data_IF_361319026414
#
_entry.id   IF_361319026414
#
_cell.length_a   1.000
_cell.length_b   1.000
_cell.length_c   1.000
_cell.angle_alpha   90.00
_cell.angle_beta   90.00
_cell.angle_gamma   90.00
#
_symmetry.space_group_name_H-M   'P 1'
#
loop_
_entity.id
_entity.type
_entity.pdbx_description
1 polymer ?
#
# COMPACT_ATOMS: atom_id res chain seq x y z
N UNK A 1 -1.17 -17.26 21.97
CA UNK A 1 -0.85 -17.03 20.78
C UNK A 1 -2.25 -16.39 19.66
N UNK A 2 -2.33 -14.97 19.09
CA UNK A 2 -3.15 -15.25 18.56
C UNK A 2 -2.88 -15.65 17.11
N UNK A 3 -3.67 -16.22 16.42
CA UNK A 3 -4.10 -16.75 15.03
C UNK A 3 -3.96 -15.89 13.70
N UNK A 4 -2.51 -16.02 12.90
CA UNK A 4 -2.55 -15.40 11.90
C UNK A 4 -3.63 -14.58 10.84
N UNK A 5 -4.98 -15.74 11.12
CA UNK A 5 -6.28 -15.42 10.77
C UNK A 5 -6.88 -14.14 11.44
N UNK A 6 -6.98 -14.01 12.77
CA UNK A 6 -7.21 -13.11 13.52
C UNK A 6 -6.44 -11.51 13.30
N UNK A 7 -4.97 -11.90 13.17
CA UNK A 7 -3.98 -10.83 13.00
C UNK A 7 -4.43 -10.33 11.77
N UNK A 8 -4.93 -10.78 10.87
CA UNK A 8 -5.42 -10.17 9.46
C UNK A 8 -6.61 -9.60 9.54
N UNK A 9 -7.73 -10.22 10.34
CA UNK A 9 -9.25 -9.87 11.01
C UNK A 9 -8.73 -7.98 11.54
N UNK A 10 -7.88 -8.36 12.35
CA UNK A 10 -7.41 -6.95 13.44
C UNK A 10 -6.95 -6.12 12.02
N UNK A 11 -6.14 -6.41 10.92
CA UNK A 11 -5.55 -5.43 10.37
C UNK A 11 -6.74 -4.82 9.29
N UNK A 12 -7.59 -5.63 9.17
CA UNK A 12 -8.54 -5.25 8.20
C UNK A 12 -9.51 -4.25 8.48
N UNK A 13 -9.98 -4.62 9.91
CA UNK A 13 -10.68 -3.60 10.86
C UNK A 13 -10.13 -2.01 10.91
N UNK A 14 -8.70 -1.88 10.90
CA UNK A 14 -7.91 -0.57 10.93
C UNK A 14 -8.45 0.55 9.22
N UNK A 15 -8.90 -0.48 8.52
CA UNK A 15 -9.19 0.00 7.66
C UNK A 15 -10.32 0.53 7.11
N UNK A 16 -11.45 -0.63 7.67
CA UNK A 16 -12.81 -0.13 7.74
C UNK A 16 -13.34 0.64 8.67
N UNK A 17 -12.21 0.82 9.65
CA UNK A 17 -12.82 2.32 10.51
C UNK A 17 -12.54 3.45 10.01
N UNK A 18 -11.30 3.80 9.54
CA UNK A 18 -10.86 4.88 8.64
C UNK A 18 -11.68 5.23 7.14
N UNK A 19 -12.76 4.20 6.99
CA UNK A 19 -13.43 4.26 5.82
C UNK A 19 -12.82 4.60 4.35
N UNK A 20 -12.25 3.05 4.53
CA UNK A 20 -10.99 2.81 3.64
C UNK A 20 -11.35 1.85 2.60
N UNK A 21 -12.03 1.61 1.97
CA UNK A 21 -12.65 0.58 1.46
C UNK A 21 -12.30 -0.36 0.15
N UNK A 22 -11.68 0.45 -0.06
CA UNK A 22 -10.73 -0.48 -1.61
C UNK A 22 -10.44 -2.08 -1.17
N UNK A 23 -10.24 -3.22 -1.27
CA UNK A 23 -10.14 -4.36 -1.07
C UNK A 23 -9.31 -4.87 -1.37
N UNK A 24 -8.54 -4.35 -2.21
CA UNK A 24 -7.56 -5.13 -3.15
C UNK A 24 -6.00 -4.59 -2.18
N UNK A 25 -6.09 -3.43 -2.33
CA UNK A 25 -4.75 -2.60 -1.89
C UNK A 25 -4.69 -3.11 -0.46
N UNK A 26 -6.14 -3.17 0.46
CA UNK A 26 -6.05 -4.25 2.14
C UNK A 26 -5.06 -5.36 1.24
N UNK A 27 -5.40 -6.18 1.14
CA UNK A 27 -5.01 -7.46 0.84
C UNK A 27 -2.99 -7.75 0.60
N UNK A 28 -3.14 -6.68 -0.64
CA UNK A 28 -1.89 -6.37 -0.87
C UNK A 28 -0.92 -5.79 0.46
N UNK A 29 -1.04 -4.40 0.83
CA UNK A 29 -0.46 -4.00 2.05
C UNK A 29 -0.29 -5.11 3.38
N UNK A 30 -1.47 -5.99 3.66
CA UNK A 30 -1.23 -7.11 4.56
C UNK A 30 -0.26 -7.83 4.15
N UNK A 31 -0.11 -8.63 2.32
CA UNK A 31 0.71 -9.25 2.22
C UNK A 31 2.20 -8.89 2.65
N UNK A 32 2.21 -7.15 2.64
CA UNK A 32 3.66 -6.77 2.57
C UNK A 32 4.21 -6.76 4.46
N UNK A 33 2.75 -6.31 5.09
CA UNK A 33 2.97 -6.65 6.35
C UNK A 33 3.56 -7.36 7.38
N UNK A 34 2.66 -8.82 6.71
CA UNK A 34 2.65 -10.09 7.09
C UNK A 34 4.06 -10.73 6.64
N UNK A 35 4.43 -10.30 5.74
CA UNK A 35 5.46 -11.74 5.16
C UNK A 35 6.65 -10.91 4.53
N UNK A 36 6.68 -9.48 4.48
CA UNK A 36 8.06 -9.42 3.63
C UNK A 36 8.63 -7.91 4.61
N UNK A 37 9.73 -7.08 4.55
CA UNK A 37 10.21 -6.46 5.41
C UNK A 37 9.46 -5.15 5.14
N UNK A 38 8.51 -4.82 5.63
CA UNK A 38 8.22 -3.73 5.32
C UNK A 38 8.48 -2.07 5.18
N UNK A 39 9.68 -2.37 5.81
CA UNK A 39 10.87 -0.60 5.64
C UNK A 39 11.07 -0.79 4.34
N UNK A 40 11.86 -2.23 3.90
CA UNK A 40 12.11 -2.09 2.16
C UNK A 40 10.73 -1.69 1.35
N UNK A 41 9.82 -2.31 1.79
CA UNK A 41 8.33 -2.00 0.92
C UNK A 41 8.16 -0.29 1.18
N UNK A 42 8.40 0.26 1.93
CA UNK A 42 7.87 1.58 1.96
C UNK A 42 9.01 2.65 1.33
N UNK A 43 10.22 1.85 1.30
CA UNK A 43 11.17 2.60 0.58
C UNK A 43 11.08 2.49 -0.75
N UNK A 44 10.12 1.09 -1.38
CA UNK A 44 10.03 1.20 -2.68
C UNK A 44 9.26 1.85 -3.38
N UNK A 45 8.10 2.36 -2.01
CA UNK A 45 6.97 3.46 -2.21
C UNK A 45 7.67 4.38 -2.34
N UNK A 46 8.69 5.06 -1.76
CA UNK A 46 9.15 5.96 -1.97
C UNK A 46 9.89 6.59 -3.32
N UNK A 47 10.78 5.24 -3.78
CA UNK A 47 11.29 5.40 -5.01
C UNK A 47 10.33 4.82 -5.96
N UNK A 48 9.27 4.93 -6.26
CA UNK A 48 8.11 4.16 -6.70
C UNK A 48 8.53 3.36 -7.71
N UNK A 49 9.15 2.13 -6.95
CA UNK A 49 9.42 0.72 -7.26
C UNK A 49 9.48 -0.91 -6.04
N UNK A 50 8.39 -0.80 -6.16
CA UNK A 50 7.74 -1.89 -5.24
C UNK A 50 7.27 -3.23 -5.83
N UNK A 51 7.35 -4.23 -4.33
CA UNK A 51 7.75 -5.55 -5.63
C UNK A 51 6.20 -5.41 -6.33
N UNK A 52 6.76 -6.43 -7.33
CA UNK A 52 5.50 -6.87 -8.49
C UNK A 52 6.10 -8.39 -8.87
N UNK A 53 4.91 -9.08 -9.12
CA UNK A 53 4.71 -10.61 -9.09
C UNK A 53 3.61 -10.78 -9.94
N UNK A 54 3.67 -12.22 -10.52
CA UNK A 54 2.69 -12.56 -11.23
C UNK A 54 1.90 -12.42 -11.05
N UNK A 55 1.42 -12.62 -9.63
CA UNK A 55 0.40 -12.64 -8.39
C UNK A 55 0.02 -11.44 -7.68
N UNK A 56 0.82 -10.91 -7.62
CA UNK A 56 0.68 -9.47 -6.66
C UNK A 56 1.42 -8.45 -7.17
N UNK A 57 1.08 -7.11 -7.26
CA UNK A 57 2.00 -6.11 -6.88
C UNK A 57 1.42 -4.52 -7.44
N UNK A 58 2.11 -3.84 -7.31
CA UNK A 58 1.62 -2.11 -7.41
C UNK A 58 2.78 -2.21 -8.27
N UNK A 59 1.80 -1.09 -9.25
CA UNK A 59 2.14 -0.29 -10.67
C UNK A 59 1.60 0.98 -10.30
N UNK A 60 2.20 1.97 -11.13
CA UNK A 60 2.54 3.44 -11.21
C UNK A 60 2.40 3.66 -12.12
N UNK A 61 1.33 4.87 -12.88
CA UNK A 61 0.70 5.39 -13.76
C UNK A 61 1.72 5.81 -14.66
N UNK A 62 2.82 6.01 -14.35
CA UNK A 62 4.34 6.74 -15.20
C UNK A 62 5.06 5.88 -15.90
N UNK A 63 4.57 4.67 -15.41
CA UNK A 63 5.21 3.20 -16.18
C UNK A 63 4.49 3.03 -17.70
N UNK A 64 3.85 3.87 -18.12
CA UNK A 64 2.98 3.68 -19.68
C UNK A 64 2.69 4.92 -20.29
N UNK A 65 2.70 4.85 -21.59
CA UNK A 65 2.80 5.85 -22.22
C UNK A 65 1.02 6.48 -22.06
N UNK A 66 0.52 7.69 -22.77
CA UNK A 66 -0.94 8.48 -22.08
C UNK A 66 -1.78 7.83 -23.27
N UNK A 67 -0.79 7.41 -24.27
CA UNK A 67 -1.87 6.46 -25.30
C UNK A 67 -1.63 4.70 -25.28
N UNK A 68 -1.28 4.03 -24.78
CA UNK A 68 -1.56 3.01 -24.07
C UNK A 68 -2.73 2.69 -23.99
N UNK A 69 -3.16 1.49 -24.13
CA UNK A 69 -4.54 1.06 -24.24
C UNK A 69 -4.96 0.25 -22.41
N UNK A 70 -3.48 0.17 -21.81
CA UNK A 70 -3.00 -0.39 -20.79
C UNK A 70 -2.70 0.52 -19.90
N UNK A 71 -2.72 2.23 -19.99
CA UNK A 71 -3.20 3.74 -19.17
C UNK A 71 -4.22 3.54 -18.51
N UNK A 72 -3.95 3.74 -17.12
CA UNK A 72 -5.24 3.89 -16.52
C UNK A 72 -5.39 5.61 -15.66
N UNK A 73 -4.59 6.06 -16.42
CA UNK A 73 -4.85 7.65 -15.73
C UNK A 73 -3.46 8.52 -15.15
N UNK A 74 -3.75 9.68 -15.01
CA UNK A 74 -2.68 10.15 -14.72
C UNK A 74 -2.52 10.29 -12.88
N UNK A 75 -1.49 10.43 -12.15
CA UNK A 75 -0.67 10.35 -10.91
C UNK A 75 -1.80 9.09 -10.40
N UNK A 76 -1.33 7.86 -10.56
CA UNK A 76 -2.59 6.82 -10.45
C UNK A 76 -1.64 5.78 -9.92
N UNK A 77 -1.88 5.11 -8.76
CA UNK A 77 -1.63 3.58 -8.52
C UNK A 77 -1.92 2.62 -8.88
N UNK A 78 -2.12 1.79 -8.96
CA UNK A 78 -3.15 0.15 -9.29
C UNK A 78 -2.17 -1.10 -8.03
N UNK A 79 -2.89 -1.69 -7.47
CA UNK A 79 -2.89 -2.55 -6.62
C UNK A 79 -3.33 -4.14 -7.55
N UNK A 80 -2.81 -5.08 -7.26
CA UNK A 80 -3.48 -6.15 -8.23
C UNK A 80 -2.93 -7.43 -7.05
N UNK A 81 -4.17 -8.11 -7.02
CA UNK A 81 -3.99 -9.42 -6.19
C UNK A 81 -4.56 -10.65 -7.25
N UNK A 82 -3.78 -11.59 -7.61
CA UNK A 82 -4.14 -12.79 -8.28
C UNK A 82 -4.12 -12.83 -9.56
N UNK A 83 -5.06 -13.65 -10.31
CA UNK A 83 -4.74 -13.44 -11.96
C UNK A 83 -5.87 -13.34 -13.23
N UNK A 84 -6.76 -12.35 -12.16
CA UNK A 84 -8.00 -12.00 -12.53
C UNK A 84 -8.04 -9.96 -12.87
N UNK A 85 -7.93 -10.18 -14.07
CA UNK A 85 -7.89 -8.41 -14.26
C UNK A 85 -8.91 -7.90 -13.44
N UNK A 86 -10.07 -8.60 -12.92
CA UNK A 86 -10.97 -7.79 -11.91
C UNK A 86 -10.79 -7.42 -10.51
N UNK A 87 -9.40 -7.95 -10.18
CA UNK A 87 -8.93 -8.33 -9.35
C UNK A 87 -7.85 -6.78 -8.71
N UNK A 88 -8.23 -5.70 -8.80
CA UNK A 88 -7.64 -4.71 -8.61
C UNK A 88 -8.18 -3.58 -8.26
N UNK A 89 -7.29 -2.56 -7.98
CA UNK A 89 -7.65 -1.08 -7.07
C UNK A 89 -6.65 0.28 -7.74
N UNK A 90 -7.37 0.96 -8.26
CA UNK A 90 -6.44 2.01 -8.60
C UNK A 90 -6.86 3.13 -7.73
N UNK A 91 -5.78 3.89 -7.26
CA UNK A 91 -5.67 4.76 -6.25
C UNK A 91 -4.92 6.09 -6.51
N UNK A 92 -5.48 7.56 -6.25
CA UNK A 92 -4.65 8.42 -6.15
C UNK A 92 -3.73 8.56 -5.41
N UNK A 93 -2.46 9.47 -5.49
CA UNK A 93 -1.39 9.42 -4.31
C UNK A 93 -1.70 9.96 -2.83
N UNK A 94 -3.56 11.11 -3.01
CA UNK A 94 -3.88 11.18 -1.66
C UNK A 94 -4.38 9.76 -0.99
N UNK A 95 -5.33 8.78 -1.98
CA UNK A 95 -5.62 7.37 -1.49
C UNK A 95 -4.68 6.95 -1.03
N UNK A 96 -3.54 6.76 -1.62
CA UNK A 96 -2.63 5.65 -1.53
C UNK A 96 -1.84 6.04 -0.21
N UNK A 97 -1.55 7.76 -0.15
CA UNK A 97 -1.21 8.04 1.65
C UNK A 97 -2.04 7.78 2.83
N UNK A 98 -3.06 7.78 2.56
CA UNK A 98 -4.32 6.99 3.58
C UNK A 98 -4.29 5.96 4.01
N UNK A 99 -4.26 4.95 2.87
CA UNK A 99 -3.46 3.59 3.59
C UNK A 99 -2.52 3.10 3.37
N UNK A 100 -1.54 3.34 3.05
CA UNK A 100 -0.32 3.47 3.87
C UNK A 100 -0.27 4.04 5.14
N UNK A 101 -1.07 5.06 5.77
CA UNK A 101 -0.96 5.61 7.25
C UNK A 101 -1.48 4.65 8.11
N UNK A 102 -2.40 3.80 7.03
CA UNK A 102 -3.42 2.93 8.21
C UNK A 102 -2.44 1.79 8.15
N UNK A 103 -1.59 1.27 7.21
CA UNK A 103 -0.62 0.47 7.41
C UNK A 103 0.19 0.49 8.44
N UNK A 104 1.05 1.46 8.57
CA UNK A 104 1.86 2.12 9.18
C UNK A 104 1.59 2.27 10.84
N UNK A 105 0.24 2.49 11.32
CA UNK A 105 -0.45 2.46 11.84
C UNK A 105 -0.32 1.22 12.93
N UNK A 106 -1.16 0.22 12.07
CA UNK A 106 -1.00 -0.88 12.45
C UNK A 106 0.53 -2.05 12.30
N UNK A 107 1.25 -1.46 11.51
CA UNK A 107 2.57 -2.02 11.72
C UNK A 107 3.52 -1.59 13.47
N UNK A 108 3.76 -0.10 13.16
CA UNK A 108 4.03 0.73 14.33
C UNK A 108 3.83 -0.31 15.97
N UNK A 109 2.35 -0.51 15.83
CA UNK A 109 1.73 -1.08 16.89
C UNK A 109 2.44 -2.54 17.41
N UNK A 110 2.80 -3.46 16.23
CA UNK A 110 3.10 -4.61 16.62
C UNK A 110 4.91 -4.40 16.80
N UNK A 111 5.31 -3.24 16.23
CA UNK A 111 6.60 -3.30 16.17
C UNK A 111 7.22 -1.75 15.88
N UNK A 112 6.90 -1.71 17.61
CA UNK A 112 7.75 -0.33 18.16
C UNK A 112 8.90 0.44 18.09
N UNK A 113 9.72 -0.48 18.17
CA UNK A 113 11.50 -0.71 17.47
C UNK A 113 11.23 0.02 16.38
N UNK A 114 10.53 -0.33 15.59
CA UNK A 114 10.53 0.53 14.23
C UNK A 114 9.47 2.20 14.13
N UNK A 115 9.31 2.47 14.39
CA UNK A 115 8.23 3.61 14.76
C UNK A 115 8.89 5.14 14.35
N UNK A 116 10.01 5.38 14.30
CA UNK A 116 10.95 6.60 13.65
C UNK A 116 11.11 6.16 12.67
N UNK A 117 11.30 5.50 12.35
CA UNK A 117 11.99 4.91 10.78
C UNK A 117 10.42 4.72 9.89
N UNK A 118 9.51 4.04 10.41
CA UNK A 118 8.00 3.84 9.59
C UNK A 118 7.77 5.59 9.27
N UNK A 119 7.83 6.47 10.98
CA UNK A 119 6.82 7.80 10.23
C UNK A 119 8.03 8.41 9.61
N UNK A 120 9.03 8.41 9.61
CA UNK A 120 10.26 9.20 8.72
C UNK A 120 9.73 8.87 7.28
N UNK A 121 9.62 7.41 6.67
CA UNK A 121 9.45 7.13 5.95
C UNK A 121 8.41 7.85 4.98
N UNK A 122 7.12 7.50 5.93
CA UNK A 122 5.61 7.75 5.20
C UNK A 122 5.78 9.47 5.21
N UNK A 123 6.02 10.07 6.27
CA UNK A 123 6.34 11.62 5.54
C UNK A 123 7.05 12.00 4.40
N UNK A 124 8.38 11.28 4.49
CA UNK A 124 8.87 11.64 2.64
C UNK A 124 7.76 11.14 1.68
N UNK A 125 7.25 9.97 1.75
CA UNK A 125 6.29 9.14 0.41
C UNK A 125 5.19 10.27 0.31
N UNK A 126 4.27 11.08 1.53
CA UNK A 126 3.73 12.45 1.96
C UNK A 126 4.11 12.96 0.96
N UNK A 127 5.66 13.93 1.25
CA UNK A 127 5.76 15.30 0.62
C UNK A 127 6.26 14.66 -0.93
N UNK A 128 6.76 13.73 -1.26
CA UNK A 128 7.12 13.26 -2.90
C UNK A 128 5.44 13.20 -3.28
N UNK A 129 4.97 12.96 -3.09
CA UNK A 129 3.46 13.38 -3.71
C UNK A 129 2.55 14.32 -3.14
N UNK A 130 3.05 15.62 -3.06
CA UNK A 130 2.28 16.38 -2.74
C UNK A 130 1.29 16.51 -1.48
N UNK A 131 1.13 15.69 -0.82
CA UNK A 131 0.13 15.14 0.15
C UNK A 131 -0.09 15.89 1.69
N UNK A 132 -0.89 16.88 2.16
CA UNK A 132 -0.47 17.45 3.41
C UNK A 132 -1.02 16.61 4.25
N UNK A 133 -0.07 16.62 5.77
CA UNK A 133 -0.85 16.42 6.79
C UNK A 133 -1.67 16.72 7.15
#
# INVERSE_FOLDING_TARGET
MQSRKEEFEDFYEIFEQKNLKKNFIVIVLGQFVFNYDFIDILKGFLKEDVERRDTIGVVYSDEFDKNDEEYFGENKVLFYYGTDEDWEDIVTHEELCNYLEAACDFYIEKHPEHTEDTEKLLLKIKAKYNVKD
#
